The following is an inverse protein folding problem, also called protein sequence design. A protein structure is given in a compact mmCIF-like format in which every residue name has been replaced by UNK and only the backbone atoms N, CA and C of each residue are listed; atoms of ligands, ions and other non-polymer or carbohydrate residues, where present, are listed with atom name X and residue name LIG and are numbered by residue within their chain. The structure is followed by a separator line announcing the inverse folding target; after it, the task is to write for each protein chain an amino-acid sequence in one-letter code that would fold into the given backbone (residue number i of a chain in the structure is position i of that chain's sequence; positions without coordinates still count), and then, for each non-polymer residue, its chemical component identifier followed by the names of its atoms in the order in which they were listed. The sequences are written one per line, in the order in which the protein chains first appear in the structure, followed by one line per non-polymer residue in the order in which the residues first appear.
data_IF_482312289797
#
_entry.id   IF_482312289797
#
_cell.length_a   1.000
_cell.length_b   1.000
_cell.length_c   1.000
_cell.angle_alpha   90.00
_cell.angle_beta   90.00
_cell.angle_gamma   90.00
#
_symmetry.space_group_name_H-M   'P 1'
#
loop_
_entity.id
_entity.type
_entity.pdbx_description
1 polymer ?
#
# COMPACT_ATOMS: atom_id res chain seq x y z
N UNK A 1 18.30 0.97 1.62
CA UNK A 1 18.04 0.88 2.88
C UNK A 1 16.26 0.88 2.99
N UNK A 2 15.47 -0.54 2.57
CA UNK A 2 14.31 -0.40 1.64
C UNK A 2 13.39 0.19 3.02
N UNK A 3 13.46 -1.08 4.39
CA UNK A 3 12.80 -1.01 5.64
C UNK A 3 12.47 0.45 6.63
N UNK A 4 13.56 1.26 6.23
CA UNK A 4 13.92 1.72 6.75
C UNK A 4 14.00 3.25 6.17
N UNK A 5 13.22 3.59 5.08
CA UNK A 5 13.14 5.01 4.36
C UNK A 5 11.46 5.15 5.04
N UNK A 6 11.54 6.52 5.25
CA UNK A 6 10.57 7.32 5.55
C UNK A 6 9.21 7.12 4.76
N UNK A 7 9.94 6.74 3.32
CA UNK A 7 8.71 6.27 2.01
C UNK A 7 7.86 5.40 3.10
N UNK A 8 8.43 3.90 3.36
CA UNK A 8 7.75 3.16 4.04
C UNK A 8 6.86 3.28 5.84
N UNK A 9 7.25 4.20 6.35
CA UNK A 9 7.07 5.02 7.53
C UNK A 9 5.76 5.17 7.52
N UNK A 10 4.54 5.27 8.04
CA UNK A 10 3.11 5.89 8.22
C UNK A 10 3.02 5.72 9.83
N UNK A 11 2.33 7.19 10.24
CA UNK A 11 1.59 6.60 12.00
C UNK A 11 0.42 6.37 11.57
N UNK A 12 0.11 5.26 12.16
CA UNK A 12 -1.00 4.18 12.25
C UNK A 12 -1.74 3.84 13.40
N UNK A 13 -2.83 3.59 14.13
CA UNK A 13 -3.10 2.67 15.06
C UNK A 13 -2.41 1.20 14.84
N UNK A 14 -2.37 0.60 16.16
CA UNK A 14 -1.95 -0.27 16.75
C UNK A 14 -2.93 -1.64 15.68
N UNK A 15 -4.27 -1.41 15.89
CA UNK A 15 -5.26 -2.30 15.42
C UNK A 15 -4.99 -2.04 14.06
N UNK A 16 -4.63 -0.99 12.98
CA UNK A 16 -4.60 -1.20 12.05
C UNK A 16 -3.23 -1.94 11.28
N UNK A 17 -2.11 -1.44 12.37
CA UNK A 17 -0.65 -1.99 11.57
C UNK A 17 -0.97 -4.02 12.19
N UNK A 18 -1.69 -4.35 13.09
CA UNK A 18 -1.96 -5.65 13.65
C UNK A 18 -2.67 -6.21 12.36
N UNK A 19 -4.27 -5.61 11.80
CA UNK A 19 -4.82 -6.05 10.69
C UNK A 19 -3.94 -6.12 9.39
N UNK A 20 -3.37 -5.20 9.32
CA UNK A 20 -2.34 -5.41 8.01
C UNK A 20 -1.47 -6.11 7.96
N UNK A 21 -0.95 -6.51 8.96
CA UNK A 21 0.15 -7.62 8.86
C UNK A 21 1.51 -7.81 7.67
N UNK A 22 2.12 -8.65 6.91
CA UNK A 22 2.43 -9.22 5.54
C UNK A 22 1.43 -8.65 4.72
N UNK A 23 -0.04 -8.06 4.81
CA UNK A 23 -0.39 -8.04 3.48
C UNK A 23 -0.03 -7.38 2.54
N UNK A 24 -0.71 -7.31 1.38
CA UNK A 24 -0.16 -6.78 0.45
C UNK A 24 -1.04 -5.69 -0.08
N UNK A 25 -1.91 -5.28 -1.20
CA UNK A 25 -2.98 -4.68 -1.60
C UNK A 25 -4.79 -5.22 -0.98
N UNK A 26 -3.96 -6.64 -0.27
CA UNK A 26 -5.34 -7.33 -0.24
C UNK A 26 -5.83 -6.64 1.31
N UNK A 27 -5.28 -6.11 1.71
CA UNK A 27 -5.70 -5.12 2.78
C UNK A 27 -5.69 -3.25 2.73
N UNK A 28 -6.95 -2.63 2.76
CA UNK A 28 -6.69 -1.12 2.52
C UNK A 28 -7.59 -0.69 3.73
N UNK A 29 -6.78 0.11 3.60
CA UNK A 29 -6.88 1.37 5.04
C UNK A 29 -8.76 1.90 4.92
N UNK A 30 -9.28 1.95 5.75
CA UNK A 30 -10.81 2.83 5.48
C UNK A 30 -10.47 4.48 5.08
N UNK A 31 -9.45 4.76 5.35
CA UNK A 31 -9.40 6.37 5.52
C UNK A 31 -8.26 6.60 4.45
N UNK A 32 -8.70 7.30 3.51
CA UNK A 32 -7.77 7.26 2.08
C UNK A 32 -6.82 6.24 1.19
N UNK A 33 -7.92 5.27 0.93
CA UNK A 33 -7.54 4.10 0.38
C UNK A 33 -6.59 4.34 -0.86
N UNK A 34 -7.21 5.11 -1.70
CA UNK A 34 -6.17 5.45 -2.86
C UNK A 34 -5.11 6.08 -2.66
N UNK A 35 -4.98 6.88 -1.30
CA UNK A 35 -3.54 7.40 -1.26
C UNK A 35 -2.40 6.17 -0.91
N UNK A 36 -3.06 5.59 -0.08
CA UNK A 36 -2.50 4.43 0.46
C UNK A 36 -2.08 3.62 -0.68
N UNK A 37 -2.92 3.15 -1.70
CA UNK A 37 -2.29 2.50 -3.01
C UNK A 37 -1.31 3.41 -3.66
N UNK A 38 -1.03 4.43 -3.66
CA UNK A 38 -0.51 5.42 -4.27
C UNK A 38 1.08 5.28 -3.98
N UNK A 39 1.05 5.26 -3.02
CA UNK A 39 2.26 5.12 -1.45
C UNK A 39 2.63 3.89 -1.92
N UNK A 40 2.03 2.71 -1.85
CA UNK A 40 2.50 1.39 -1.74
C UNK A 40 3.57 1.01 -3.70
N UNK A 41 2.65 1.91 -4.63
CA UNK A 41 3.28 1.44 -5.59
C UNK A 41 4.41 2.58 -6.12
N UNK A 42 4.60 3.47 -5.49
CA UNK A 42 5.64 4.15 -5.42
C UNK A 42 6.71 4.07 -4.60
N UNK A 43 6.48 3.08 -3.38
CA UNK A 43 7.86 2.16 -2.67
C UNK A 43 8.23 1.46 -3.58
N UNK A 44 7.03 0.70 -4.08
CA UNK A 44 7.68 -0.86 -5.36
C UNK A 44 8.07 -0.70 -6.63
N UNK A 45 7.91 0.53 -7.29
CA UNK A 45 8.52 1.22 -8.06
C UNK A 45 10.31 1.69 -7.76
N UNK A 46 10.32 2.47 -6.84
CA UNK A 46 11.56 2.99 -6.08
C UNK A 46 12.44 1.80 -6.11
N UNK A 47 11.69 0.42 -5.54
CA UNK A 47 12.19 -0.53 -4.93
C UNK A 47 12.94 -1.90 -5.79
N UNK A 48 11.93 -1.72 -6.95
CA UNK A 48 11.69 -2.57 -8.14
C UNK A 48 11.29 -3.94 -7.56
N UNK A 49 10.62 -3.57 -6.48
CA UNK A 49 9.71 -4.82 -6.52
C UNK A 49 8.31 -5.33 -7.14
N UNK A 50 8.59 -6.74 -7.17
CA UNK A 50 7.45 -7.45 -8.16
C UNK A 50 6.04 -7.35 -7.11
N UNK A 51 5.02 -6.63 -8.04
CA UNK A 51 3.63 -6.53 -7.64
C UNK A 51 2.65 -8.05 -8.53
N UNK A 52 1.54 -8.54 -7.44
CA UNK A 52 0.76 -9.37 -8.36
C UNK A 52 -0.31 -8.60 -9.14
N UNK A 53 -0.67 -9.31 -10.13
CA UNK A 53 -1.56 -9.25 -11.15
C UNK A 53 -2.98 -8.60 -10.25
N UNK A 54 -2.91 -9.46 -9.21
CA UNK A 54 -4.28 -9.00 -8.05
C UNK A 54 -4.05 -7.43 -7.70
N UNK A 55 -3.26 -7.38 -7.08
CA UNK A 55 -2.06 -5.83 -6.38
C UNK A 55 -2.60 -5.12 -7.98
N UNK A 56 -2.36 -4.84 -8.99
CA UNK A 56 -2.80 -4.19 -9.76
C UNK A 56 -4.66 -4.26 -10.34
N UNK A 57 -5.27 -5.05 -9.95
CA UNK A 57 -6.85 -4.87 -10.17
C UNK A 57 -6.94 -4.09 -8.64
N UNK A 58 -6.59 -4.49 -7.74
CA UNK A 58 -7.01 -3.55 -6.57
C UNK A 58 -6.90 -2.30 -6.97
N UNK A 59 -5.41 -1.94 -7.14
CA UNK A 59 -5.24 -0.34 -7.55
C UNK A 59 -6.04 0.39 -8.04
N UNK A 60 -6.37 -0.80 -9.59
CA UNK A 60 -7.07 0.20 -10.65
C UNK A 60 -8.42 0.42 -9.91
N UNK A 61 -8.85 -0.24 -9.46
CA UNK A 61 -10.10 -0.20 -9.06
C UNK A 61 -10.67 0.76 -7.60
N UNK A 62 -9.04 0.97 -6.61
CA UNK A 62 -9.14 2.09 -5.69
C UNK A 62 -9.10 3.23 -5.83
N UNK A 63 -8.59 3.38 -7.62
CA UNK A 63 -7.76 5.03 -7.89
C UNK A 63 -8.90 5.16 -8.75
N UNK A 64 -10.05 4.91 -9.16
CA UNK A 64 -10.60 5.03 -10.46
C UNK A 64 -11.15 6.10 -10.45
N UNK A 65 -11.19 7.08 -11.52
CA UNK A 65 -11.49 8.76 -11.27
C UNK A 65 -13.31 8.08 -11.28
N UNK A 66 -13.91 9.66 -10.11
CA UNK A 66 -15.15 9.24 -10.03
C UNK A 66 -16.01 9.45 -11.53
#
# INVERSE_FOLDING_TARGET
MFANDLIELAPVSEKANLSKSDSGLDWLPNFQPCAYVVRYLTVTAKYQLPITRKEQAIAAATCAPS
#
